data_IF_667360103460
#
_entry.id   IF_667360103460
#
_cell.length_a   1.000
_cell.length_b   1.000
_cell.length_c   1.000
_cell.angle_alpha   90.00
_cell.angle_beta   90.00
_cell.angle_gamma   90.00
#
_symmetry.space_group_name_H-M   'P 1'
#
loop_
_entity.id
_entity.type
_entity.pdbx_description
1 polymer ?
#
# COMPACT_ATOMS: atom_id res chain seq x y z
N UNK A 1 8.66 -0.67 -18.83
CA UNK A 1 10.03 -0.32 -18.87
C UNK A 1 10.32 0.58 -17.99
N UNK A 2 10.48 0.86 -16.94
CA UNK A 2 10.93 1.94 -16.19
C UNK A 2 12.56 2.39 -16.19
N UNK A 3 12.86 3.56 -16.60
CA UNK A 3 13.93 4.07 -17.06
C UNK A 3 14.74 4.21 -16.23
N UNK A 4 15.79 2.85 -16.26
CA UNK A 4 16.92 3.06 -14.96
C UNK A 4 18.09 3.78 -14.73
N UNK A 5 17.61 5.12 -15.57
CA UNK A 5 18.47 5.98 -15.83
C UNK A 5 17.62 7.41 -15.16
N UNK A 6 16.26 7.04 -14.92
CA UNK A 6 15.55 7.97 -14.29
C UNK A 6 16.08 8.17 -12.50
N UNK A 7 15.47 6.75 -11.75
CA UNK A 7 15.44 6.83 -10.71
C UNK A 7 17.02 7.45 -9.60
N UNK A 8 18.18 7.21 -9.98
CA UNK A 8 19.17 8.33 -8.85
C UNK A 8 18.61 9.97 -8.91
N UNK A 9 17.87 10.43 -9.73
CA UNK A 9 17.04 11.65 -9.91
C UNK A 9 16.30 11.95 -8.82
N UNK A 10 15.39 10.83 -9.01
CA UNK A 10 13.67 10.78 -7.82
C UNK A 10 14.45 10.69 -6.92
N UNK A 11 15.92 9.20 -6.03
CA UNK A 11 15.99 9.37 -5.05
C UNK A 11 16.86 10.88 -4.56
N UNK A 12 17.22 11.79 -5.12
CA UNK A 12 17.74 12.84 -4.65
C UNK A 12 16.91 13.97 -4.25
N UNK A 13 15.88 14.22 -5.21
CA UNK A 13 14.14 14.92 -4.92
C UNK A 13 13.77 14.70 -3.81
N UNK A 14 13.30 13.34 -3.66
CA UNK A 14 13.10 12.83 -2.60
C UNK A 14 13.77 12.81 -1.01
N UNK A 15 15.12 12.74 -1.31
CA UNK A 15 15.80 13.10 -0.05
C UNK A 15 15.43 14.57 0.26
N UNK A 16 15.87 15.34 -0.70
CA UNK A 16 15.09 17.30 -0.41
C UNK A 16 13.60 17.09 0.16
N UNK A 17 12.64 16.41 -0.18
CA UNK A 17 11.29 16.40 0.61
C UNK A 17 11.11 15.92 1.80
N UNK A 18 12.52 14.75 1.89
CA UNK A 18 12.38 14.50 3.45
C UNK A 18 13.07 15.57 4.33
N UNK A 19 14.38 16.02 3.91
CA UNK A 19 15.02 16.78 4.34
C UNK A 19 14.09 17.92 5.35
N UNK A 20 13.06 19.00 4.02
CA UNK A 20 12.26 19.54 4.43
C UNK A 20 11.23 19.40 5.16
N UNK A 21 10.50 18.18 5.08
CA UNK A 21 9.73 17.60 6.30
C UNK A 21 10.17 17.39 7.50
N UNK A 22 11.08 17.18 7.66
CA UNK A 22 12.17 16.65 8.95
C UNK A 22 12.65 17.52 9.52
N UNK A 23 13.51 18.95 8.57
CA UNK A 23 13.68 20.15 9.16
C UNK A 23 12.32 21.00 9.84
N UNK A 24 10.88 20.63 9.83
CA UNK A 24 9.81 21.38 10.40
C UNK A 24 9.31 20.87 11.35
N UNK A 25 10.04 19.39 12.21
CA UNK A 25 9.44 18.45 13.32
C UNK A 25 10.41 18.23 14.10
N UNK A 26 11.84 18.29 13.72
CA UNK A 26 12.72 17.85 14.57
C UNK A 26 13.02 19.33 15.04
N UNK A 27 13.62 19.53 16.17
CA UNK A 27 14.83 20.48 16.84
C UNK A 27 15.73 20.50 15.83
N UNK A 28 16.09 21.61 16.20
CA UNK A 28 17.29 22.35 15.49
C UNK A 28 18.11 21.22 15.89
N UNK A 29 18.54 21.54 16.84
CA UNK A 29 19.31 19.96 17.81
C UNK A 29 19.80 18.28 17.10
N UNK A 30 18.88 18.31 17.18
CA UNK A 30 17.96 16.75 16.38
C UNK A 30 18.28 16.81 14.97
N UNK A 31 17.83 18.26 14.37
CA UNK A 31 18.33 17.53 12.89
C UNK A 31 19.62 17.86 12.25
N UNK A 32 20.47 18.50 13.50
CA UNK A 32 21.58 18.84 12.97
C UNK A 32 22.53 16.91 13.54
N UNK A 33 22.16 16.87 14.41
CA UNK A 33 22.42 15.45 14.77
C UNK A 33 22.34 14.53 13.58
N UNK A 34 20.44 14.98 13.17
CA UNK A 34 20.60 13.94 11.76
C UNK A 34 21.12 14.23 10.68
N UNK A 35 21.77 15.12 10.30
CA UNK A 35 22.75 15.81 9.06
C UNK A 35 23.72 15.07 9.23
N UNK A 36 24.91 15.34 10.81
CA UNK A 36 25.65 14.45 10.61
C UNK A 36 26.01 12.90 10.70
N UNK A 37 24.62 12.75 11.03
CA UNK A 37 24.48 10.97 11.29
C UNK A 37 24.49 10.46 9.42
N UNK A 38 24.27 11.26 8.56
CA UNK A 38 23.91 11.00 7.76
C UNK A 38 25.19 11.18 6.51
N UNK A 39 25.85 12.49 7.03
CA UNK A 39 27.08 12.53 6.21
C UNK A 39 28.12 11.96 6.65
N UNK A 40 28.56 11.54 7.73
CA UNK A 40 29.25 10.04 8.65
C UNK A 40 28.87 8.64 7.62
N UNK A 41 27.61 8.77 7.11
CA UNK A 41 27.65 7.24 6.44
C UNK A 41 27.63 7.66 5.30
N UNK A 42 28.18 8.62 4.83
CA UNK A 42 28.40 8.95 3.07
C UNK A 42 29.88 9.17 2.84
N UNK A 43 30.73 9.75 4.09
CA UNK A 43 31.86 10.07 3.96
C UNK A 43 32.57 9.06 4.57
N UNK A 44 32.59 7.74 5.17
CA UNK A 44 32.64 7.01 5.90
C UNK A 44 32.01 5.44 5.60
N UNK A 45 31.55 4.97 4.34
CA UNK A 45 30.44 3.76 4.15
C UNK A 45 30.99 2.69 4.96
N UNK A 46 30.34 2.25 6.27
CA UNK A 46 31.14 1.12 6.92
C UNK A 46 29.10 0.49 6.71
N UNK A 47 29.19 -0.81 6.90
CA UNK A 47 28.06 -1.89 6.79
C UNK A 47 27.54 -1.38 7.85
N UNK A 48 28.11 -1.94 8.85
CA UNK A 48 27.73 -1.95 10.29
C UNK A 48 27.20 -0.42 11.17
N UNK A 49 27.58 0.44 10.27
CA UNK A 49 27.29 1.86 10.97
C UNK A 49 26.04 2.21 10.51
N UNK A 50 25.19 1.80 8.96
CA UNK A 50 23.88 1.81 8.67
C UNK A 50 23.34 0.95 9.21
N UNK A 51 23.48 -0.38 9.00
CA UNK A 51 22.55 -1.29 9.91
C UNK A 51 22.10 -0.71 11.51
N UNK A 52 23.20 -0.29 12.16
CA UNK A 52 23.14 0.31 13.53
C UNK A 52 22.05 1.91 13.43
N UNK A 53 22.60 2.62 12.60
CA UNK A 53 21.36 3.85 12.56
C UNK A 53 20.36 3.60 12.28
N UNK A 54 19.81 2.75 10.85
CA UNK A 54 18.97 2.35 10.93
C UNK A 54 18.21 1.53 12.15
N UNK A 55 18.50 0.96 12.60
CA UNK A 55 17.85 0.21 14.34
C UNK A 55 17.56 1.37 14.84
N UNK A 56 18.55 2.04 15.36
CA UNK A 56 18.46 3.31 16.12
C UNK A 56 17.66 4.13 16.22
N UNK A 57 17.27 4.50 14.77
CA UNK A 57 16.33 5.70 14.57
C UNK A 57 15.31 6.09 15.21
N UNK A 58 14.40 5.18 15.84
CA UNK A 58 13.12 5.51 16.54
C UNK A 58 13.91 5.78 17.94
N UNK A 59 14.83 5.37 18.84
CA UNK A 59 15.52 5.70 20.39
C UNK A 59 16.36 6.96 19.21
N UNK A 60 16.84 7.65 18.46
CA UNK A 60 17.36 8.64 18.11
C UNK A 60 16.59 10.31 17.70
N UNK A 61 15.44 9.64 17.40
CA UNK A 61 14.61 10.37 16.66
C UNK A 61 13.17 10.54 17.04
N UNK A 62 12.41 9.45 17.62
CA UNK A 62 11.20 9.08 17.85
C UNK A 62 10.45 8.72 17.04
N UNK A 63 8.87 8.28 17.13
CA UNK A 63 8.26 7.86 16.50
C UNK A 63 6.88 9.11 16.36
N UNK A 64 7.19 10.04 16.15
CA UNK A 64 6.55 11.12 15.74
C UNK A 64 5.46 10.90 14.33
N UNK A 65 4.31 11.73 14.51
CA UNK A 65 3.49 11.26 13.74
C UNK A 65 3.82 12.48 12.69
N UNK A 66 4.26 12.25 11.20
CA UNK A 66 4.23 13.33 10.05
C UNK A 66 2.83 13.41 9.69
N UNK A 67 2.71 14.44 9.70
CA UNK A 67 1.23 15.06 9.07
C UNK A 67 1.66 16.30 7.67
N UNK A 68 1.09 15.79 6.39
CA UNK A 68 1.22 16.30 5.19
C UNK A 68 0.69 17.50 5.29
N UNK A 69 0.44 18.45 4.61
CA UNK A 69 -0.34 19.14 4.02
C UNK A 69 -0.86 18.98 2.32
N UNK A 70 -1.81 19.61 1.88
CA UNK A 70 -2.30 18.88 0.47
C UNK A 70 -1.05 18.73 -0.41
N UNK A 71 -0.73 20.14 -0.41
CA UNK A 71 0.86 20.50 -1.44
C UNK A 71 2.04 19.62 -1.01
N UNK A 72 2.33 18.73 -0.25
CA UNK A 72 3.32 18.04 0.45
C UNK A 72 3.06 16.88 -0.32
N UNK A 73 1.54 16.46 -0.16
CA UNK A 73 0.84 15.32 -0.88
C UNK A 73 1.36 15.00 -2.04
N UNK A 74 0.77 16.51 -2.76
CA UNK A 74 1.04 16.33 -4.02
C UNK A 74 2.33 16.38 -4.53
N UNK A 75 3.29 17.18 -3.96
CA UNK A 75 4.53 17.18 -4.13
C UNK A 75 5.29 15.61 -4.01
N UNK A 76 4.50 14.48 -3.11
CA UNK A 76 5.05 13.12 -2.79
C UNK A 76 5.00 12.57 -4.25
N UNK A 77 3.69 12.59 -4.52
CA UNK A 77 2.96 11.77 -5.82
C UNK A 77 3.30 12.54 -7.10
N UNK A 78 4.18 13.60 -7.25
CA UNK A 78 4.88 14.06 -8.35
C UNK A 78 6.70 13.41 -8.61
N UNK A 79 6.61 13.43 -7.71
CA UNK A 79 8.46 13.02 -7.19
C UNK A 79 8.18 11.25 -7.49
N UNK A 80 7.03 10.48 -6.95
CA UNK A 80 6.79 8.71 -7.44
C UNK A 80 5.54 8.96 -7.79
N UNK A 81 4.79 8.73 -8.73
CA UNK A 81 3.71 8.13 -8.95
C UNK A 81 3.08 7.50 -7.88
N UNK A 82 1.80 7.60 -7.39
CA UNK A 82 1.10 6.91 -5.97
C UNK A 82 1.87 6.73 -4.49
N UNK A 83 2.99 7.01 -4.58
CA UNK A 83 3.60 6.91 -3.41
C UNK A 83 3.20 7.90 -2.48
N UNK A 84 3.38 7.11 -1.73
CA UNK A 84 2.88 7.80 0.19
C UNK A 84 3.52 7.93 0.96
N UNK A 85 3.98 9.34 1.28
CA UNK A 85 5.46 9.45 2.05
C UNK A 85 5.20 8.73 3.43
N UNK A 86 5.99 8.31 4.17
CA UNK A 86 6.34 7.96 5.79
C UNK A 86 5.40 8.60 6.75
N UNK A 87 4.72 7.91 7.37
CA UNK A 87 3.30 8.83 8.32
C UNK A 87 4.31 8.71 9.51
N UNK A 88 5.52 8.29 9.97
CA UNK A 88 6.26 9.16 11.37
C UNK A 88 7.55 9.42 11.27
N UNK A 89 8.36 10.06 12.20
CA UNK A 89 9.64 10.70 12.18
C UNK A 89 10.76 9.11 12.02
N UNK A 90 10.62 8.26 12.46
CA UNK A 90 11.88 7.12 12.46
C UNK A 90 11.80 6.36 11.05
N UNK A 91 10.58 6.30 10.61
CA UNK A 91 10.36 5.61 8.93
C UNK A 91 10.98 6.89 7.94
N UNK A 92 10.70 8.10 8.26
CA UNK A 92 11.25 8.96 7.42
C UNK A 92 12.66 8.80 7.22
N UNK A 93 13.28 8.71 8.80
CA UNK A 93 14.70 8.51 8.70
C UNK A 93 15.20 7.23 8.68
N UNK A 94 14.38 5.90 8.47
CA UNK A 94 15.16 4.80 7.90
C UNK A 94 15.08 5.13 6.21
N UNK A 95 14.42 5.74 5.95
CA UNK A 95 14.15 6.18 4.19
C UNK A 95 15.19 6.80 3.55
N UNK A 96 15.80 8.11 4.19
CA UNK A 96 16.42 8.79 4.30
C UNK A 96 18.18 7.80 4.47
N UNK A 97 18.13 7.21 5.37
CA UNK A 97 19.41 5.77 5.21
C UNK A 97 19.52 5.27 4.59
N UNK A 98 18.20 4.43 3.82
CA UNK A 98 18.14 3.67 2.75
C UNK A 98 18.75 4.07 1.15
N UNK A 99 18.11 5.46 1.41
CA UNK A 99 18.91 6.21 0.00
C UNK A 99 19.92 6.93 -0.14
N UNK A 100 21.14 7.11 1.25
CA UNK A 100 22.37 6.78 0.99
C UNK A 100 22.74 5.82 0.69
N UNK A 101 22.62 3.99 0.74
CA UNK A 101 23.46 3.76 0.34
C UNK A 101 23.68 3.30 -1.38
N UNK A 102 25.07 2.97 -1.49
CA UNK A 102 25.37 3.66 -3.09
C UNK A 102 24.91 2.27 -3.80
N UNK A 103 24.33 2.54 -4.65
CA UNK A 103 23.83 1.67 -5.88
C UNK A 103 24.49 1.56 -6.82
N UNK A 104 25.79 1.55 -7.08
CA UNK A 104 26.89 1.75 -7.97
C UNK A 104 27.34 0.08 -8.56
N UNK A 105 27.13 -0.65 -6.96
CA UNK A 105 27.18 -2.36 -7.20
C UNK A 105 26.11 -3.29 -6.84
N UNK A 106 25.40 -3.39 -7.73
CA UNK A 106 24.26 -4.05 -7.61
C UNK A 106 24.30 -5.81 -6.49
N UNK A 107 25.50 -6.48 -6.41
CA UNK A 107 25.27 -7.47 -5.70
C UNK A 107 25.85 -6.70 -4.04
N UNK A 108 26.80 -6.04 -3.70
CA UNK A 108 26.88 -5.33 -2.57
C UNK A 108 25.34 -4.64 -1.60
N UNK A 109 24.58 -3.99 -2.96
CA UNK A 109 23.31 -2.96 -2.32
C UNK A 109 22.44 -4.47 -2.28
N UNK A 110 22.21 -5.29 -3.13
CA UNK A 110 21.19 -5.99 -3.06
C UNK A 110 21.62 -6.67 -1.39
N UNK A 111 22.65 -7.35 -1.30
CA UNK A 111 23.36 -8.39 0.23
C UNK A 111 22.96 -7.32 1.18
N UNK A 112 23.05 -6.02 1.10
CA UNK A 112 23.12 -5.30 1.71
C UNK A 112 21.46 -4.93 2.41
N UNK A 113 20.73 -4.54 1.60
CA UNK A 113 18.88 -4.15 1.76
C UNK A 113 18.85 -5.88 2.26
N UNK A 114 19.46 -7.09 1.72
CA UNK A 114 18.76 -8.24 2.27
C UNK A 114 19.03 -8.60 3.49
N UNK A 115 20.08 -8.13 4.23
CA UNK A 115 20.80 -8.26 5.59
C UNK A 115 19.83 -7.36 6.51
N UNK A 116 19.18 -6.38 5.96
CA UNK A 116 18.28 -5.34 7.06
C UNK A 116 16.85 -6.24 6.64
N UNK A 117 16.16 -6.73 5.78
CA UNK A 117 15.42 -7.95 5.98
C UNK A 117 15.77 -8.73 7.15
N UNK A 118 16.90 -9.40 6.90
CA UNK A 118 16.78 -10.34 7.94
C UNK A 118 16.95 -10.65 9.34
N UNK A 119 17.05 -9.01 9.75
CA UNK A 119 17.31 -8.74 11.00
C UNK A 119 16.49 -7.78 11.81
N UNK A 120 16.21 -7.78 11.20
CA UNK A 120 14.52 -6.25 10.97
C UNK A 120 13.67 -7.09 12.02
N UNK A 121 13.37 -6.20 12.82
CA UNK A 121 12.11 -5.79 13.65
C UNK A 121 10.88 -5.26 13.12
N UNK A 122 9.53 -6.00 13.17
CA UNK A 122 8.38 -5.21 12.78
C UNK A 122 8.09 -3.95 11.95
N UNK A 123 8.51 -2.88 13.17
CA UNK A 123 8.90 -1.36 12.76
C UNK A 123 9.86 -1.31 11.30
N UNK A 124 10.99 -2.38 11.14
CA UNK A 124 11.90 -1.98 10.55
C UNK A 124 11.44 -2.77 9.14
N UNK A 125 11.10 -3.07 9.24
CA UNK A 125 10.49 -4.50 7.97
C UNK A 125 9.67 -3.69 7.46
N UNK A 126 8.67 -2.82 8.08
CA UNK A 126 7.65 -1.57 7.77
C UNK A 126 7.75 -0.96 6.86
N UNK A 127 9.00 -0.22 7.65
CA UNK A 127 10.04 1.00 6.56
C UNK A 127 10.46 0.72 5.16
N UNK A 128 11.03 -0.77 5.37
CA UNK A 128 11.58 -1.43 4.26
C UNK A 128 10.71 -1.82 3.39
N UNK A 129 9.41 -2.47 3.44
CA UNK A 129 8.43 -2.79 2.99
C UNK A 129 8.08 -1.38 2.15
N UNK A 130 7.92 -0.29 2.53
CA UNK A 130 7.07 0.65 2.61
C UNK A 130 8.21 1.36 1.57
N UNK A 131 9.51 1.09 1.41
CA UNK A 131 10.75 1.88 0.99
C UNK A 131 10.64 1.29 -1.19
N UNK A 132 10.02 -0.03 -0.84
CA UNK A 132 10.36 -0.69 -1.57
C UNK A 132 10.77 -0.05 -3.34
N UNK A 133 9.05 1.21 -3.70
CA UNK A 133 9.15 1.64 -4.80
C UNK A 133 10.30 3.02 -5.15
N UNK A 134 11.32 2.76 -3.97
CA UNK A 134 11.99 3.88 -4.39
C UNK A 134 13.67 3.29 -4.26
N UNK A 135 13.94 1.77 -4.17
CA UNK A 135 14.86 1.39 -3.90
C UNK A 135 15.42 0.86 -5.27
N UNK A 136 16.72 0.79 -5.31
CA UNK A 136 17.08 0.45 -6.60
C UNK A 136 17.18 -0.81 -7.05
N UNK A 137 17.34 -1.29 -7.87
CA UNK A 137 16.84 -2.72 -8.88
C UNK A 137 15.70 -3.43 -8.50
N UNK A 138 14.62 -3.08 -8.66
CA UNK A 138 13.14 -3.08 -8.23
C UNK A 138 12.80 -4.68 -9.16
N UNK A 139 13.24 -4.96 -9.80
CA UNK A 139 13.05 -6.18 -10.57
C UNK A 139 13.43 -7.18 -9.98
N UNK A 140 14.81 -7.25 -8.99
CA UNK A 140 15.67 -8.41 -7.69
C UNK A 140 14.71 -8.17 -6.73
N UNK A 141 13.92 -7.23 -6.37
CA UNK A 141 13.34 -6.94 -5.20
C UNK A 141 11.83 -8.11 -4.97
N UNK A 142 11.37 -8.13 -6.25
CA UNK A 142 10.05 -9.12 -6.29
C UNK A 142 9.76 -9.93 -5.40
N UNK A 143 10.70 -10.77 -5.33
CA UNK A 143 11.08 -12.21 -4.10
C UNK A 143 10.44 -11.38 -2.63
N UNK A 144 11.39 -10.48 -2.94
CA UNK A 144 10.99 -9.35 -1.58
C UNK A 144 9.58 -9.01 -1.08
N UNK A 145 9.05 -8.50 -2.14
CA UNK A 145 7.65 -8.51 -2.04
C UNK A 145 6.82 -9.58 -1.80
N UNK A 146 7.12 -10.29 -2.79
CA UNK A 146 6.60 -12.05 -2.57
C UNK A 146 6.42 -12.03 -0.99
N UNK A 147 7.89 -12.30 -0.82
CA UNK A 147 7.52 -12.87 0.60
C UNK A 147 7.40 -11.82 1.28
N UNK A 148 7.10 -10.43 2.01
CA UNK A 148 5.73 -9.56 2.52
C UNK A 148 4.76 -10.31 2.26
N UNK A 149 3.53 -10.17 0.91
CA UNK A 149 2.53 -10.92 1.06
C UNK A 149 2.14 -12.25 1.66
N UNK A 150 3.46 -13.47 1.82
CA UNK A 150 3.22 -14.34 2.37
C UNK A 150 3.16 -14.14 3.90
N UNK A 151 4.00 -13.37 4.58
CA UNK A 151 4.15 -12.82 5.54
C UNK A 151 2.89 -12.94 7.15
N UNK A 152 2.80 -13.10 8.02
CA UNK A 152 1.84 -13.69 8.95
C UNK A 152 1.40 -11.92 9.77
N UNK A 153 2.48 -11.42 9.91
CA UNK A 153 2.52 -9.83 10.71
C UNK A 153 1.99 -9.11 9.71
N UNK A 154 0.84 -8.78 10.59
CA UNK A 154 -0.27 -8.03 9.78
C UNK A 154 0.25 -6.21 9.23
N UNK A 155 1.07 -5.98 10.26
CA UNK A 155 1.33 -4.25 9.55
C UNK A 155 2.29 -4.65 8.71
N UNK A 156 3.79 -5.65 8.57
CA UNK A 156 4.60 -5.93 7.29
C UNK A 156 3.39 -6.23 6.02
N UNK A 157 2.13 -7.07 6.44
CA UNK A 157 1.16 -7.37 5.39
C UNK A 157 0.68 -6.18 4.64
N UNK A 158 0.73 -5.02 5.74
CA UNK A 158 -0.08 -4.19 5.38
C UNK A 158 0.71 -2.93 4.46
N UNK A 159 2.09 -2.97 5.22
CA UNK A 159 2.91 -2.13 4.24
C UNK A 159 3.58 -2.28 2.87
N UNK A 160 3.11 -3.80 2.63
CA UNK A 160 3.38 -4.41 1.12
C UNK A 160 2.01 -3.98 0.25
N UNK A 161 1.05 -4.14 1.39
CA UNK A 161 -0.61 -4.06 0.25
C UNK A 161 -1.47 -3.23 0.45
N UNK A 162 -0.71 -2.17 1.54
CA UNK A 162 -1.60 -0.49 1.34
C UNK A 162 -0.34 0.68 1.16
N UNK A 163 -1.26 1.77 0.41
CA UNK A 163 -0.70 2.75 -0.03
C UNK A 163 1.42 2.44 -0.54
N UNK A 164 1.59 1.28 -1.52
CA UNK A 164 2.10 1.04 -2.12
C UNK A 164 2.19 0.44 -3.55
N UNK A 165 2.62 1.61 -4.24
CA UNK A 165 2.69 1.07 -5.41
C UNK A 165 3.60 -0.18 -6.36
N UNK A 166 4.30 -0.19 -5.31
CA UNK A 166 5.74 -1.54 -5.81
C UNK A 166 4.96 -2.92 -6.41
N UNK A 167 4.02 -3.06 -5.70
CA UNK A 167 3.09 -4.64 -5.98
C UNK A 167 2.42 -4.60 -7.49
N UNK A 168 1.88 -3.11 -7.94
CA UNK A 168 0.93 -3.13 -9.00
C UNK A 168 1.71 -2.93 -10.10
N UNK A 169 3.05 -2.78 -9.62
CA UNK A 169 3.51 -2.28 -11.00
C UNK A 169 4.67 -3.29 -11.46
N UNK A 170 4.54 -4.00 -9.93
CA UNK A 170 6.02 -5.18 -10.37
C UNK A 170 5.23 -6.81 -10.52
N UNK A 171 4.41 -7.15 -9.53
CA UNK A 171 3.65 -8.45 -9.70
C UNK A 171 2.95 -8.72 -10.46
N UNK A 172 3.20 -9.99 -10.78
CA UNK A 172 2.40 -10.93 -11.76
C UNK A 172 0.87 -10.98 -11.87
N UNK A 173 0.18 -10.77 -12.78
CA UNK A 173 -1.63 -11.02 -12.60
C UNK A 173 -1.75 -12.24 -11.15
N UNK A 174 -1.03 -13.10 -11.23
CA UNK A 174 -1.78 -14.36 -10.40
C UNK A 174 -1.20 -13.56 -8.94
N UNK A 175 0.07 -13.33 -8.70
CA UNK A 175 0.90 -12.77 -7.44
C UNK A 175 -0.03 -11.49 -6.82
N UNK A 176 -0.66 -10.69 -7.66
CA UNK A 176 -1.46 -9.62 -6.90
C UNK A 176 -2.77 -9.73 -6.57
N UNK A 177 -3.36 -10.83 -7.66
CA UNK A 177 -4.37 -11.46 -7.55
C UNK A 177 -4.72 -12.10 -5.86
N UNK A 178 -3.83 -12.87 -5.64
CA UNK A 178 -3.43 -13.27 -4.63
C UNK A 178 -3.14 -12.64 -3.26
N UNK A 179 -2.12 -11.35 -3.35
CA UNK A 179 -2.45 -10.50 -2.40
C UNK A 179 -3.76 -9.61 -1.91
N UNK A 180 -4.04 -9.23 -3.20
CA UNK A 180 -5.42 -8.91 -2.74
C UNK A 180 -6.57 -9.57 -2.14
N UNK A 181 -6.69 -10.87 -2.80
CA UNK A 181 -7.72 -12.32 -1.67
C UNK A 181 -7.20 -11.83 -0.22
N UNK A 182 -5.55 -11.91 -0.25
CA UNK A 182 -5.36 -12.14 1.31
C UNK A 182 -5.88 -10.52 2.23
N UNK A 183 -6.02 -9.23 1.31
CA UNK A 183 -6.63 -8.27 2.26
C UNK A 183 -7.61 -8.84 2.87
N UNK A 184 -8.62 -9.14 2.02
CA UNK A 184 -9.67 -9.97 2.41
C UNK A 184 -9.84 -10.87 3.49
N UNK A 185 -9.32 -11.95 3.33
CA UNK A 185 -9.00 -12.82 4.63
C UNK A 185 -8.17 -12.08 5.67
N UNK A 186 -7.53 -11.31 5.89
CA UNK A 186 -6.64 -10.72 7.07
C UNK A 186 -7.26 -9.67 7.46
N UNK A 187 -8.16 -8.97 7.18
CA UNK A 187 -8.89 -7.78 7.44
C UNK A 187 -8.04 -6.50 7.37
N UNK A 188 -7.81 -6.31 5.60
CA UNK A 188 -7.13 -5.38 5.35
C UNK A 188 -7.82 -4.64 4.02
N UNK A 189 -7.79 -2.79 4.09
CA UNK A 189 -8.59 -2.47 3.17
C UNK A 189 -8.44 -2.37 1.70
N UNK A 190 -9.16 -2.75 0.78
CA UNK A 190 -9.11 -2.44 -0.34
C UNK A 190 -8.73 -1.49 -1.27
N UNK A 191 -9.49 -0.40 -0.65
CA UNK A 191 -9.28 0.70 -1.24
C UNK A 191 -8.15 1.65 -1.25
N UNK A 192 -7.08 1.18 0.28
CA UNK A 192 -5.91 1.34 -0.27
C UNK A 192 -4.76 0.86 -0.83
N UNK A 193 -4.71 -0.49 -1.67
CA UNK A 193 -4.74 -1.06 -2.73
C UNK A 193 -4.58 -0.30 -3.65
N UNK A 194 -3.36 0.02 -4.26
CA UNK A 194 -2.68 1.21 -5.19
C UNK A 194 -3.05 0.20 -6.27
N UNK A 195 -3.42 1.39 -7.21
CA UNK A 195 -4.01 1.06 -8.81
C UNK A 195 -4.85 -0.14 -9.07
N UNK A 196 -5.82 -1.09 -7.97
CA UNK A 196 -6.27 -1.81 -7.75
C UNK A 196 -7.65 -2.17 -9.19
N UNK A 197 -7.91 -0.95 -9.12
CA UNK A 197 -8.60 -0.55 -10.17
C UNK A 197 -8.05 -1.18 -11.88
N UNK A 198 -7.31 -0.96 -11.97
CA UNK A 198 -6.49 -1.08 -13.33
C UNK A 198 -5.68 -2.38 -13.34
N UNK A 199 -6.06 -3.36 -12.11
CA UNK A 199 -5.22 -4.67 -12.11
C UNK A 199 -6.49 -5.57 -12.03
N UNK A 200 -7.87 -5.71 -12.05
CA UNK A 200 -9.19 -6.10 -11.92
C UNK A 200 -8.93 -7.20 -13.06
N UNK A 201 -9.67 -8.21 -13.21
CA UNK A 201 -9.33 -9.45 -13.93
C UNK A 201 -10.76 -10.36 -13.85
N UNK A 202 -10.89 -11.16 -14.88
CA UNK A 202 -11.85 -12.28 -14.40
C UNK A 202 -11.42 -13.13 -13.19
N UNK A 203 -10.26 -13.58 -13.25
CA UNK A 203 -9.83 -14.62 -12.35
C UNK A 203 -9.77 -13.88 -10.81
N UNK A 204 -9.48 -12.64 -11.02
CA UNK A 204 -9.44 -12.21 -9.26
C UNK A 204 -10.96 -11.72 -9.08
N UNK A 205 -11.93 -11.99 -10.01
CA UNK A 205 -13.40 -11.43 -9.86
C UNK A 205 -14.13 -13.44 -9.71
N UNK A 206 -13.51 -14.27 -9.98
CA UNK A 206 -13.82 -15.30 -9.62
C UNK A 206 -13.84 -15.79 -8.23
N UNK A 207 -12.33 -15.80 -7.84
CA UNK A 207 -11.46 -15.99 -6.49
C UNK A 207 -12.47 -15.26 -5.46
N UNK A 208 -12.94 -13.96 -5.61
CA UNK A 208 -13.70 -12.85 -4.61
C UNK A 208 -14.98 -13.48 -4.48
N UNK A 209 -15.68 -13.74 -6.04
CA UNK A 209 -17.35 -14.23 -5.91
C UNK A 209 -16.93 -16.17 -5.01
N UNK A 210 -16.11 -16.88 -5.10
CA UNK A 210 -15.58 -18.14 -4.21
C UNK A 210 -15.67 -17.82 -2.79
N UNK A 211 -14.94 -16.85 -2.83
CA UNK A 211 -14.35 -16.62 -0.97
C UNK A 211 -15.72 -15.86 -0.82
N UNK A 212 -16.44 -15.19 -1.27
CA UNK A 212 -17.91 -14.61 -0.82
C UNK A 212 -18.69 -16.24 -0.28
N UNK A 213 -19.29 -16.68 -1.25
CA UNK A 213 -19.49 -17.45 -0.82
C UNK A 213 -19.23 -18.81 -0.03
N UNK A 214 -18.03 -19.01 0.30
CA UNK A 214 -17.33 -19.71 1.46
C UNK A 214 -18.02 -18.72 2.80
N UNK A 215 -17.70 -17.44 2.74
CA UNK A 215 -18.13 -16.66 4.35
C UNK A 215 -19.57 -16.93 4.32
N UNK A 216 -20.64 -16.49 3.45
CA UNK A 216 -22.08 -16.76 3.17
C UNK A 216 -22.44 -18.21 4.10
N UNK A 217 -21.67 -19.19 3.33
CA UNK A 217 -22.08 -20.69 3.83
C UNK A 217 -21.51 -20.58 5.28
N UNK A 218 -20.76 -19.98 5.82
CA UNK A 218 -19.97 -19.73 6.95
C UNK A 218 -21.25 -18.96 8.20
N UNK A 219 -21.99 -18.56 7.95
CA UNK A 219 -22.81 -17.42 8.26
C UNK A 219 -21.86 -16.25 8.69
N UNK A 220 -20.88 -15.91 7.78
CA UNK A 220 -19.41 -15.03 7.97
C UNK A 220 -20.29 -13.72 7.40
N UNK A 221 -19.68 -12.49 7.80
CA UNK A 221 -19.99 -10.98 6.93
C UNK A 221 -18.69 -11.46 6.20
N UNK A 222 -19.30 -10.71 5.01
CA UNK A 222 -18.61 -10.18 3.53
C UNK A 222 -18.00 -8.87 3.48
N UNK A 223 -16.61 -8.77 3.42
CA UNK A 223 -16.72 -7.52 3.33
C UNK A 223 -17.03 -6.19 1.92
N UNK A 224 -18.12 -5.16 2.26
CA UNK A 224 -18.56 -4.83 1.02
C UNK A 224 -17.55 -4.22 -0.05
N UNK A 225 -16.86 -4.03 0.52
CA UNK A 225 -15.29 -3.53 -1.04
C UNK A 225 -14.96 -4.55 -1.61
N UNK A 226 -15.03 -5.72 -0.88
CA UNK A 226 -15.13 -6.94 -2.15
C UNK A 226 -15.61 -6.86 -3.53
N UNK A 227 -16.75 -6.50 -3.43
CA UNK A 227 -17.71 -6.17 -4.52
C UNK A 227 -17.10 -5.51 -6.07
N UNK A 228 -16.13 -4.61 -5.56
CA UNK A 228 -15.61 -3.78 -6.33
C UNK A 228 -14.59 -4.92 -7.66
N UNK A 229 -14.09 -6.17 -7.11
CA UNK A 229 -13.64 -7.22 -7.78
C UNK A 229 -14.21 -7.68 -8.78
N UNK A 230 -15.57 -7.82 -8.46
CA UNK A 230 -16.68 -8.52 -9.06
C UNK A 230 -17.48 -7.56 -10.16
N UNK A 231 -17.49 -6.31 -9.69
CA UNK A 231 -18.93 -5.65 -10.63
C UNK A 231 -18.49 -5.13 -11.89
N UNK A 232 -16.90 -5.45 -12.39
CA UNK A 232 -16.84 -5.33 -14.23
C UNK A 232 -16.71 -6.46 -14.51
N UNK A 233 -17.26 -7.70 -13.96
CA UNK A 233 -16.48 -8.89 -14.21
C UNK A 233 -17.79 -9.69 -14.29
N UNK A 234 -19.21 -9.16 -13.72
CA UNK A 234 -20.51 -9.63 -12.91
C UNK A 234 -20.96 -11.07 -14.61
N UNK A 235 -21.47 -11.69 -13.52
CA UNK A 235 -21.65 -12.86 -14.93
C UNK A 235 -23.67 -12.73 -14.10
N UNK A 236 -24.32 -13.13 -15.34
CA UNK A 236 -26.18 -13.75 -15.11
C UNK A 236 -26.32 -14.40 -13.95
N UNK A 237 -25.46 -15.43 -13.54
CA UNK A 237 -25.08 -16.40 -12.64
C UNK A 237 -24.76 -16.22 -11.49
N UNK A 238 -24.50 -15.32 -11.32
CA UNK A 238 -23.99 -14.11 -9.87
C UNK A 238 -24.86 -13.11 -9.50
N UNK A 239 -26.40 -12.66 -10.20
CA UNK A 239 -27.27 -11.22 -10.19
C UNK A 239 -27.36 -11.39 -8.86
N UNK A 240 -28.00 -12.81 -8.26
CA UNK A 240 -28.61 -13.00 -7.01
C UNK A 240 -27.71 -12.80 -5.69
N UNK A 241 -26.79 -12.57 -6.07
CA UNK A 241 -25.45 -12.41 -4.91
C UNK A 241 -25.63 -10.68 -4.76
N UNK A 242 -25.83 -10.01 -5.72
CA UNK A 242 -26.29 -8.60 -5.79
C UNK A 242 -27.74 -8.42 -5.13
N UNK A 243 -28.80 -9.04 -5.44
CA UNK A 243 -30.20 -9.23 -4.93
C UNK A 243 -29.79 -9.18 -3.55
N UNK A 244 -29.10 -10.55 -3.08
CA UNK A 244 -28.71 -10.55 -1.18
C UNK A 244 -28.42 -9.00 -0.87
N UNK A 245 -27.60 -8.68 -1.33
CA UNK A 245 -26.69 -7.06 -0.96
C UNK A 245 -27.52 -5.87 -1.23
N UNK A 246 -28.74 -5.88 -2.08
CA UNK A 246 -29.90 -4.74 -2.45
C UNK A 246 -30.41 -4.32 -1.25
N UNK A 247 -30.87 -6.13 -0.62
CA UNK A 247 -32.05 -6.24 0.38
C UNK A 247 -31.83 -6.57 1.31
N UNK A 248 -30.56 -6.13 1.84
CA UNK A 248 -29.20 -6.32 3.18
C UNK A 248 -30.03 -5.11 4.08
N UNK A 249 -30.26 -5.35 5.19
CA UNK A 249 -30.52 -4.04 6.82
C UNK A 249 -29.16 -4.10 6.66
N UNK A 250 -27.84 -4.06 6.32
CA UNK A 250 -26.26 -3.36 6.38
C UNK A 250 -26.75 -2.16 5.05
N UNK A 251 -26.50 -1.36 5.98
CA UNK A 251 -26.36 -0.15 4.94
C UNK A 251 -25.29 -0.14 3.79
N UNK A 252 -24.16 -0.18 4.35
CA UNK A 252 -22.76 -0.87 3.59
C UNK A 252 -22.90 -1.54 2.21
N UNK A 253 -23.94 -2.78 2.61
CA UNK A 253 -24.18 -3.91 1.62
C UNK A 253 -24.84 -3.16 0.58
N UNK A 254 -25.63 -2.01 0.95
CA UNK A 254 -26.90 -1.76 0.11
C UNK A 254 -26.03 -0.94 -1.07
N UNK A 255 -25.02 0.13 -0.43
CA UNK A 255 -24.18 0.58 -1.42
C UNK A 255 -23.49 -0.07 -1.79
N UNK A 256 -22.77 -0.89 -1.68
CA UNK A 256 -22.09 -2.06 -2.08
C UNK A 256 -22.79 -2.42 -3.56
N UNK A 257 -23.91 -2.53 -3.29
CA UNK A 257 -25.14 -3.06 -4.41
C UNK A 257 -25.14 -2.23 -5.76
N UNK A 258 -25.47 -0.95 -5.03
CA UNK A 258 -25.58 0.50 -6.08
C UNK A 258 -24.07 0.96 -6.57
N UNK A 259 -22.90 0.77 -6.11
CA UNK A 259 -21.74 0.79 -6.82
C UNK A 259 -21.53 -0.86 -8.05
N UNK A 260 -22.14 -1.82 -8.03
CA UNK A 260 -22.13 -2.79 -8.32
C UNK A 260 -23.20 -2.21 -9.84
N UNK A 261 -24.43 -1.98 -9.62
CA UNK A 261 -25.30 -1.93 -10.40
C UNK A 261 -24.62 -0.70 -11.40
N UNK A 262 -24.00 0.40 -11.28
CA UNK A 262 -23.43 1.32 -11.81
C UNK A 262 -22.63 0.79 -12.55
N UNK A 263 -21.90 0.24 -12.44
CA UNK A 263 -20.15 -0.44 -12.94
C UNK A 263 -20.76 -1.59 -13.94
N UNK A 264 -21.45 -3.02 -13.68
CA UNK A 264 -21.69 -3.74 -13.73
C UNK A 264 -21.91 -3.96 -15.87
N UNK A 265 -21.42 -4.82 -16.54
CA UNK A 265 -21.77 -4.58 -17.88
C UNK A 265 -23.17 -5.66 -18.48
N UNK A 266 -23.70 -5.82 -16.70
CA UNK A 266 -25.34 -6.51 -17.21
C UNK A 266 -26.61 -5.56 -17.20
N UNK A 267 -27.13 -5.60 -18.52
CA UNK A 267 -28.32 -4.84 -18.32
C UNK A 267 -30.11 -5.17 -17.73
N UNK A 268 -29.56 -6.15 -17.14
CA UNK A 268 -30.40 -6.50 -16.48
C UNK A 268 -30.64 -6.19 -14.99
N UNK A 269 -29.27 -5.66 -14.38
CA UNK A 269 -29.40 -5.28 -13.24
C UNK A 269 -29.84 -3.87 -12.91
N UNK A 270 -29.80 -3.35 -14.12
CA UNK A 270 -30.74 -2.00 -14.11
C UNK A 270 -32.24 -1.84 -13.96
N UNK A 271 -32.78 -3.00 -14.64
CA UNK A 271 -34.10 -3.13 -14.50
C UNK A 271 -34.82 -3.49 -13.25
N UNK A 272 -33.66 -3.86 -12.24
CA UNK A 272 -34.43 -4.33 -10.74
C UNK A 272 -34.39 -2.76 -10.12
N UNK A 273 -35.53 -2.64 -9.56
CA UNK A 273 -36.07 -1.40 -8.70
C UNK A 273 -35.36 -2.21 -7.26
N UNK A 274 -34.47 -2.06 -6.87
CA UNK A 274 -33.89 -2.06 -5.51
C UNK A 274 -33.83 -0.82 -5.00
N UNK A 275 -34.20 -0.70 -3.60
CA UNK A 275 -34.11 0.58 -2.70
C UNK A 275 -32.66 0.85 -2.50
N UNK A 276 -31.84 1.63 -3.55
CA UNK A 276 -30.64 1.67 -3.39
C UNK A 276 -30.92 3.20 -2.81
N UNK A 277 -29.82 3.60 -1.81
CA UNK A 277 -29.89 5.11 -1.56
C UNK A 277 -29.64 6.30 -2.76
N UNK A 278 -30.86 6.65 -2.30
CA UNK A 278 -30.74 7.88 -3.71
C UNK A 278 -30.45 9.12 -3.08
N UNK A 279 -29.22 9.71 -3.65
CA UNK A 279 -28.83 11.06 -3.77
C UNK A 279 -27.48 10.05 -2.41
N UNK A 280 -26.02 9.96 -2.71
CA UNK A 280 -25.07 10.24 -2.40
C UNK A 280 -23.70 10.79 -3.41
N UNK A 281 -23.78 12.18 -3.90
CA UNK A 281 -23.14 12.36 -4.89
C UNK A 281 -21.86 12.22 -4.88
N UNK A 282 -20.76 11.48 -4.11
CA UNK A 282 -19.86 10.84 -3.65
C UNK A 282 -19.69 9.44 -3.70
N UNK A 283 -20.82 8.56 -4.00
CA UNK A 283 -20.69 7.00 -3.82
C UNK A 283 -19.87 6.85 -4.84
N UNK A 284 -18.82 6.28 -4.50
CA UNK A 284 -17.51 5.42 -4.64
C UNK A 284 -16.81 4.47 -4.31
N UNK A 285 -16.47 3.51 -5.00
CA UNK A 285 -15.36 2.33 -3.96
C UNK A 285 -14.31 2.82 -2.99
N UNK A 286 -13.84 4.35 -2.83
CA UNK A 286 -12.86 4.69 -1.80
C UNK A 286 -13.77 5.08 -1.09
N UNK A 287 -14.89 5.97 -1.40
CA UNK A 287 -16.14 6.70 -0.17
C UNK A 287 -16.73 5.52 0.46
N UNK A 288 -16.93 4.29 0.00
CA UNK A 288 -17.39 2.81 0.74
C UNK A 288 -16.26 2.16 1.33
N UNK A 289 -14.94 2.12 1.79
CA UNK A 289 -13.71 1.61 2.03
C UNK A 289 -13.25 2.51 3.30
N UNK A 290 -13.91 3.96 2.75
CA UNK A 290 -13.46 4.65 4.27
C UNK A 290 -14.59 4.72 5.10
N UNK A 291 -15.97 4.76 4.95
CA UNK A 291 -17.01 4.36 6.18
C UNK A 291 -16.77 2.91 6.05
N UNK A 292 -16.43 1.92 5.97
CA UNK A 292 -16.11 0.57 6.34
C UNK A 292 -15.18 0.52 7.19
N UNK A 293 -14.05 1.51 7.16
CA UNK A 293 -13.05 1.55 8.01
C UNK A 293 -13.29 2.71 9.10
N UNK A 294 -13.86 3.31 8.92
CA UNK A 294 -13.79 4.50 10.56
C UNK A 294 -15.04 4.01 10.91
N UNK A 295 -16.22 3.19 10.62
CA UNK A 295 -17.21 2.70 11.41
C UNK A 295 -17.32 1.63 12.26
N UNK A 296 -16.04 0.54 12.30
CA UNK A 296 -15.46 -0.38 12.59
C UNK A 296 -14.20 0.03 13.97
#
# INVERSE_FOLDING_TARGET
MNNLSAQPKVNSEVKAFLHTILAKVLSPEKYAELNSMLDNLLSQPKTGAFYMSFSRAVRMFGKDKLNYNANELKNADELHKNWTPPSSVDKAVRLLILLQISDENEPEYLTMIENLFASGNVGEMVALYSALPLLSYPEKLIIRCMEGVRTNMGEVFEAVANHNPFPAEYLSEDAFNQMVLKCLFVGKPLYKVVNLQFRLNKNLARMANDYAHERWSAERKVNPELWQLVAPYLEVKNMKDIQRLALSEDELERKAAALVCSISPLTELKEINYPLPVESVQLNWKGLGTEVWNNG
#
